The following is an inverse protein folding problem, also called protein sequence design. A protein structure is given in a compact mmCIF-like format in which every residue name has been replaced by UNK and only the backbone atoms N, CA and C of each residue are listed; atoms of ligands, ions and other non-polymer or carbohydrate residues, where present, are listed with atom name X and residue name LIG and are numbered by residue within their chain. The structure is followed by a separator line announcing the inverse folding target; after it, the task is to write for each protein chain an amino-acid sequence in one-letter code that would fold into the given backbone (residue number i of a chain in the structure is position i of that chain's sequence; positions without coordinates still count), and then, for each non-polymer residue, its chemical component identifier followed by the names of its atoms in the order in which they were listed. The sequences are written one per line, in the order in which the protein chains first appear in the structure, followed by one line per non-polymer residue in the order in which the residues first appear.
data_IF_190202013317
#
_entry.id   IF_190202013317
#
_cell.length_a   1.000
_cell.length_b   1.000
_cell.length_c   1.000
_cell.angle_alpha   90.00
_cell.angle_beta   90.00
_cell.angle_gamma   90.00
#
_symmetry.space_group_name_H-M   'P 1'
#
loop_
_entity.id
_entity.type
_entity.pdbx_description
1 polymer ?
#
# COMPACT_ATOMS: atom_id res chain seq x y z
N UNK A 1 -2.13 -24.11 14.54
CA UNK A 1 -2.99 -23.65 13.53
C UNK A 1 -2.22 -23.47 12.06
N UNK A 2 -2.60 -24.32 10.64
CA UNK A 2 -2.05 -24.30 9.63
C UNK A 2 -1.18 -23.93 8.69
N UNK A 3 -0.50 -24.07 8.45
CA UNK A 3 1.03 -22.94 7.53
C UNK A 3 -0.04 -22.36 6.50
N UNK A 4 -1.05 -23.59 5.89
CA UNK A 4 -1.49 -23.39 4.68
C UNK A 4 -2.76 -22.77 4.57
N UNK A 5 -3.06 -22.49 5.57
CA UNK A 5 -4.12 -21.14 6.39
C UNK A 5 -3.33 -19.72 6.09
N UNK A 6 -2.59 -19.69 6.70
CA UNK A 6 -1.77 -18.37 6.58
C UNK A 6 -1.27 -18.19 5.56
N UNK A 7 -0.58 -18.96 4.78
CA UNK A 7 -0.27 -18.78 3.56
C UNK A 7 -1.54 -18.18 2.60
N UNK A 8 -2.68 -18.74 2.49
CA UNK A 8 -3.52 -18.32 1.53
C UNK A 8 -4.33 -17.25 1.99
N UNK A 9 -4.62 -16.74 3.16
CA UNK A 9 -4.96 -15.42 4.18
C UNK A 9 -3.55 -14.43 3.68
N UNK A 10 -3.03 -14.75 4.00
CA UNK A 10 -1.36 -13.70 3.63
C UNK A 10 -1.87 -13.35 1.94
N UNK A 11 -1.83 -14.31 1.35
CA UNK A 11 -1.77 -14.47 -0.50
C UNK A 11 -3.24 -13.29 -1.01
N UNK A 12 -4.33 -13.50 0.02
CA UNK A 12 -5.44 -13.16 -0.14
C UNK A 12 -5.80 -11.67 -0.13
N UNK A 13 -5.40 -11.26 1.30
CA UNK A 13 -5.31 -10.27 2.09
C UNK A 13 -4.22 -9.03 1.06
N UNK A 14 -3.22 -9.59 0.75
CA UNK A 14 -2.06 -8.75 0.37
C UNK A 14 -2.50 -7.82 -0.85
N UNK A 15 -2.99 -8.55 -1.75
CA UNK A 15 -3.73 -7.91 -3.26
C UNK A 15 -4.73 -6.95 -2.93
N UNK A 16 -5.23 -7.01 -1.75
CA UNK A 16 -6.00 -5.84 -1.97
C UNK A 16 -5.73 -4.51 -1.54
N UNK A 17 -5.15 -4.10 -0.48
CA UNK A 17 -4.08 -2.85 -0.49
C UNK A 17 -3.29 -2.78 -1.23
N UNK A 18 -2.69 -3.14 -2.40
CA UNK A 18 -1.97 -2.98 -3.14
C UNK A 18 -2.28 -2.55 -4.69
N UNK A 19 -3.78 -3.23 -5.25
CA UNK A 19 -4.41 -3.05 -5.96
C UNK A 19 -5.54 -1.56 -5.34
N UNK A 20 -5.69 -1.21 -4.42
CA UNK A 20 -6.74 0.13 -3.85
C UNK A 20 -5.42 1.25 -4.06
N UNK A 21 -4.09 1.06 -3.28
CA UNK A 21 -2.94 2.03 -2.84
C UNK A 21 -2.69 2.19 -4.79
N UNK A 22 -2.62 1.13 -5.70
CA UNK A 22 -2.85 1.92 -7.47
C UNK A 22 -3.92 2.52 -7.60
N UNK A 23 -5.47 2.01 -7.53
CA UNK A 23 -6.31 3.15 -8.23
C UNK A 23 -6.07 4.55 -7.16
N UNK A 24 -5.66 4.60 -5.93
CA UNK A 24 -5.44 6.05 -5.35
C UNK A 24 -4.29 6.84 -6.26
N UNK A 25 -3.49 6.18 -5.86
CA UNK A 25 -2.28 7.14 -7.23
C UNK A 25 -3.05 7.37 -8.42
N UNK A 26 -3.48 6.44 -8.92
CA UNK A 26 -3.89 6.58 -10.35
C UNK A 26 -5.41 8.13 -10.03
N UNK A 27 -5.99 7.25 -10.04
CA UNK A 27 -6.89 9.07 -9.32
C UNK A 27 -6.24 9.78 -8.50
N UNK A 28 -5.41 10.05 -8.05
CA UNK A 28 -4.89 11.32 -7.15
C UNK A 28 -4.15 12.11 -8.42
N UNK A 29 -3.39 11.30 -8.83
CA UNK A 29 -2.39 12.03 -10.14
C UNK A 29 -3.76 12.54 -11.41
N UNK A 30 -4.59 11.61 -11.97
CA UNK A 30 -6.04 12.10 -12.75
C UNK A 30 -6.51 13.53 -12.18
N UNK A 31 -7.00 13.49 -10.61
CA UNK A 31 -6.99 15.20 -10.25
C UNK A 31 -5.79 15.95 -10.00
N UNK A 32 -4.79 15.74 -9.84
CA UNK A 32 -3.74 16.48 -9.90
C UNK A 32 -3.70 17.08 -11.85
N UNK A 33 -3.80 16.32 -12.44
CA UNK A 33 -3.48 17.28 -13.99
C UNK A 33 -5.12 17.74 -14.71
N UNK A 34 -5.88 17.09 -14.29
CA UNK A 34 -7.06 17.58 -14.63
C UNK A 34 -7.29 18.90 -14.49
N UNK A 35 -8.19 20.31 -15.36
CA UNK A 35 -8.66 21.20 -15.38
C UNK A 35 -9.50 21.12 -15.20
N UNK A 36 -10.82 20.56 -15.43
CA UNK A 36 -12.24 20.73 -14.41
C UNK A 36 -12.08 20.39 -13.28
N UNK A 37 -13.03 21.43 -12.27
CA UNK A 37 -12.65 21.40 -10.70
C UNK A 37 -13.70 20.36 -10.60
N UNK A 38 -15.16 20.06 -11.24
CA UNK A 38 -15.97 19.09 -10.78
C UNK A 38 -15.28 17.75 -11.17
N UNK A 39 -15.16 17.16 -11.62
CA UNK A 39 -13.89 16.49 -12.18
C UNK A 39 -12.73 15.87 -10.91
N UNK A 40 -11.96 16.94 -10.98
CA UNK A 40 -10.76 16.98 -9.73
C UNK A 40 -11.54 16.53 -8.62
N UNK A 41 -12.62 16.96 -8.19
CA UNK A 41 -12.56 16.90 -7.16
C UNK A 41 -13.01 15.54 -6.80
N UNK A 42 -14.03 14.86 -8.07
CA UNK A 42 -14.31 13.49 -7.88
C UNK A 42 -12.89 12.73 -7.92
N UNK A 43 -12.20 12.78 -8.73
CA UNK A 43 -10.88 12.18 -8.97
C UNK A 43 -10.46 12.24 -7.30
N UNK A 44 -9.72 12.96 -7.02
CA UNK A 44 -9.54 13.19 -5.54
C UNK A 44 -10.30 12.68 -4.48
N UNK A 45 -11.47 12.76 -4.28
CA UNK A 45 -12.09 11.47 -3.47
C UNK A 45 -12.09 10.18 -3.74
N UNK A 46 -12.01 9.63 -5.26
CA UNK A 46 -11.45 8.37 -5.72
C UNK A 46 -10.25 7.68 -4.84
N UNK A 47 -9.72 8.98 -5.20
CA UNK A 47 -7.99 8.92 -4.73
C UNK A 47 -8.06 8.48 -2.78
N UNK A 48 -8.82 9.11 -2.59
CA UNK A 48 -8.69 9.35 -0.94
C UNK A 48 -9.48 8.31 -0.16
N UNK A 49 -10.44 7.74 -1.14
CA UNK A 49 -11.62 6.69 -0.42
C UNK A 49 -10.68 5.38 -0.26
N UNK A 50 -9.49 5.15 -1.46
CA UNK A 50 -9.08 4.23 -2.11
C UNK A 50 -7.94 4.09 -1.23
N UNK A 51 -7.22 5.32 -0.36
CA UNK A 51 -5.97 5.22 0.10
C UNK A 51 -6.49 4.71 1.11
N UNK A 52 -7.76 5.46 2.02
CA UNK A 52 -8.34 4.51 3.48
C UNK A 52 -8.77 3.52 3.53
N UNK A 53 -8.73 2.85 2.40
CA UNK A 53 -9.32 1.39 2.66
C UNK A 53 -8.27 0.77 2.44
N UNK A 54 -7.28 0.98 1.78
CA UNK A 54 -6.33 0.54 1.33
C UNK A 54 -5.50 0.49 2.44
N UNK A 55 -5.16 1.58 3.75
CA UNK A 55 -4.70 1.51 4.60
C UNK A 55 -5.39 0.90 6.19
N UNK A 56 -6.37 0.35 5.85
CA UNK A 56 -7.37 -0.09 6.73
C UNK A 56 -7.51 -1.42 6.33
N UNK A 57 -7.44 -2.22 5.21
CA UNK A 57 -7.06 -3.80 4.78
C UNK A 57 -5.66 -3.76 6.00
N UNK A 58 -4.58 -3.25 5.00
CA UNK A 58 -3.41 -3.30 5.73
C UNK A 58 -2.73 -3.93 6.89
N UNK A 59 -3.19 -4.03 7.74
CA UNK A 59 -2.80 -4.58 8.73
C UNK A 59 -3.55 -6.23 9.09
N UNK A 60 -4.24 -6.90 8.22
CA UNK A 60 -4.84 -8.29 7.97
C UNK A 60 -3.98 -8.82 7.09
N UNK A 61 -3.17 -8.05 6.17
CA UNK A 61 -2.10 -8.38 5.18
C UNK A 61 -0.78 -8.61 6.64
N UNK A 62 -0.24 -7.86 7.47
CA UNK A 62 0.78 -8.00 8.01
C UNK A 62 0.55 -8.56 9.10
N UNK A 63 -0.49 -8.32 9.66
CA UNK A 63 -0.92 -9.81 11.10
C UNK A 63 -0.83 -11.28 10.18
N UNK A 64 -1.80 -11.66 9.11
CA UNK A 64 -1.37 -12.87 8.02
C UNK A 64 0.37 -13.29 8.18
N UNK A 65 1.04 -12.15 7.56
CA UNK A 65 2.36 -12.04 7.57
C UNK A 65 3.16 -12.57 8.50
N UNK A 66 3.08 -11.78 9.27
CA UNK A 66 3.87 -12.16 10.43
C UNK A 66 3.26 -13.91 11.44
N UNK A 67 2.23 -14.31 11.14
CA UNK A 67 1.70 -15.30 11.32
C UNK A 67 2.24 -16.56 11.05
N UNK A 68 2.32 -16.29 9.08
CA UNK A 68 2.78 -17.22 8.46
C UNK A 68 4.28 -17.31 8.38
N UNK A 69 5.72 -15.95 8.92
CA UNK A 69 6.67 -16.15 9.39
C UNK A 69 7.02 -16.98 10.52
N UNK A 70 6.28 -17.22 11.49
CA UNK A 70 6.24 -17.40 12.88
C UNK A 70 6.90 -16.54 13.57
N UNK A 71 6.66 -15.31 13.64
CA UNK A 71 6.78 -14.04 14.06
C UNK A 71 8.10 -13.36 14.00
N UNK A 72 8.82 -13.62 12.52
CA UNK A 72 10.05 -13.64 12.23
C UNK A 72 10.18 -12.04 11.41
N UNK A 73 10.60 -11.25 11.90
CA UNK A 73 10.22 -9.32 11.54
C UNK A 73 11.48 -9.01 10.23
N UNK A 74 12.51 -9.24 10.33
CA UNK A 74 13.58 -9.43 9.26
C UNK A 74 13.57 -10.56 8.42
N UNK A 75 13.73 -11.77 8.99
CA UNK A 75 14.69 -13.07 8.39
C UNK A 75 15.59 -12.54 7.52
N UNK A 76 16.02 -13.75 6.80
CA UNK A 76 17.25 -14.00 5.61
C UNK A 76 16.44 -14.34 4.03
N UNK A 77 17.75 -13.99 3.28
CA UNK A 77 17.09 -14.60 1.91
C UNK A 77 16.40 -13.64 1.33
N UNK A 78 15.44 -14.32 0.75
CA UNK A 78 13.93 -13.64 0.13
C UNK A 78 13.01 -13.24 1.45
N UNK A 79 12.73 -13.69 2.31
CA UNK A 79 12.28 -13.58 3.24
C UNK A 79 13.05 -11.59 3.89
N UNK A 80 13.98 -11.70 4.26
CA UNK A 80 14.67 -10.44 4.23
C UNK A 80 14.39 -9.29 3.19
N UNK A 81 13.96 -9.60 1.90
CA UNK A 81 14.04 -8.44 0.90
C UNK A 81 12.85 -8.08 0.86
N UNK A 82 11.53 -8.91 1.07
CA UNK A 82 9.75 -8.83 1.18
C UNK A 82 10.10 -8.26 2.45
N UNK A 83 10.72 -7.95 3.34
CA UNK A 83 10.60 -7.19 4.59
C UNK A 83 10.98 -5.42 4.47
N UNK A 84 12.15 -6.03 3.71
CA UNK A 84 13.36 -4.46 3.77
C UNK A 84 11.93 -3.65 3.05
N UNK A 85 11.31 -3.84 1.80
CA UNK A 85 10.63 -3.43 1.35
C UNK A 85 8.93 -3.19 2.13
N UNK A 86 8.18 -3.97 2.45
CA UNK A 86 7.44 -3.94 2.73
C UNK A 86 6.67 -2.84 4.00
N UNK A 87 7.74 -3.08 5.20
CA UNK A 87 7.82 -2.37 6.26
C UNK A 87 7.80 -0.93 6.13
N UNK A 88 8.84 -0.27 5.08
CA UNK A 88 8.60 1.22 4.33
C UNK A 88 7.64 1.55 3.83
N UNK A 89 7.03 1.08 3.05
CA UNK A 89 6.05 0.56 2.07
C UNK A 89 4.78 1.06 3.37
N UNK A 90 4.74 -0.05 4.32
CA UNK A 90 3.36 -0.14 5.44
C UNK A 90 3.42 0.71 5.75
N UNK A 91 4.54 1.64 6.49
CA UNK A 91 4.66 2.69 7.43
C UNK A 91 3.93 4.00 5.79
N UNK A 92 4.49 4.25 5.54
CA UNK A 92 4.32 5.37 4.38
C UNK A 92 2.93 5.39 3.54
N UNK A 93 2.21 4.01 3.73
CA UNK A 93 1.08 4.20 3.13
C UNK A 93 0.08 4.71 4.67
N UNK A 94 0.38 3.98 5.56
CA UNK A 94 -0.61 4.55 7.46
C UNK A 94 -0.45 5.84 7.30
N UNK A 95 1.25 6.66 7.00
CA UNK A 95 1.16 7.93 7.33
C UNK A 95 0.69 8.97 6.03
N UNK A 96 0.55 7.89 4.50
CA UNK A 96 0.08 9.19 3.86
C UNK A 96 -1.74 9.19 3.94
N UNK A 97 -2.52 7.89 4.48
CA UNK A 97 -3.75 8.15 4.99
C UNK A 97 -4.01 8.84 6.23
N UNK A 98 -3.34 9.02 7.33
CA UNK A 98 -3.56 9.52 8.36
C UNK A 98 -3.21 11.15 7.99
N UNK A 99 -2.14 11.46 6.79
CA UNK A 99 -1.81 13.00 6.47
C UNK A 99 -2.99 13.48 5.59
N UNK A 100 -3.59 12.71 4.50
CA UNK A 100 -4.90 13.27 4.11
C UNK A 100 -5.87 12.96 5.35
N UNK A 101 -6.24 12.39 5.68
CA UNK A 101 -7.18 12.30 6.98
C UNK A 101 -7.15 14.16 7.84
N UNK A 102 -5.85 14.09 7.59
CA UNK A 102 -5.61 15.33 8.78
C UNK A 102 -5.89 17.04 7.74
N UNK A 103 -5.20 16.77 6.32
CA UNK A 103 -4.93 18.14 6.03
C UNK A 103 -6.26 17.99 4.68
N UNK A 104 -7.00 16.67 4.12
CA UNK A 104 -8.07 16.90 3.19
C UNK A 104 -7.72 17.91 2.31
N UNK A 105 -8.93 18.85 1.83
CA UNK A 105 -8.57 19.60 0.85
C UNK A 105 -8.21 20.99 0.66
N UNK A 106 -7.07 21.00 2.19
CA UNK A 106 -6.46 22.16 2.05
C UNK A 106 -4.75 21.98 2.17
N UNK A 107 -4.58 20.93 1.36
CA UNK A 107 -3.21 20.68 0.64
C UNK A 107 -2.36 21.68 -0.47
N UNK A 108 -1.83 22.39 -0.53
CA UNK A 108 -1.04 23.28 -1.33
C UNK A 108 -0.81 22.19 -2.32
N UNK A 109 -0.38 22.69 -4.05
CA UNK A 109 -0.28 22.19 -5.11
C UNK A 109 1.30 21.33 -5.02
N UNK A 110 2.19 22.17 -3.98
CA UNK A 110 3.56 21.88 -3.37
C UNK A 110 3.37 20.13 -2.77
N UNK A 111 2.68 20.75 -1.76
CA UNK A 111 2.19 19.04 -0.67
C UNK A 111 2.21 17.93 -1.72
N UNK A 112 0.92 18.21 -2.18
CA UNK A 112 0.04 17.35 -3.38
C UNK A 112 1.09 16.66 -4.33
N UNK A 113 1.77 17.80 -4.65
CA UNK A 113 3.46 16.75 -5.44
C UNK A 113 3.83 15.95 -4.74
N UNK A 114 4.35 16.37 -3.33
CA UNK A 114 5.18 15.67 -2.27
C UNK A 114 4.38 13.95 -1.86
N UNK A 115 3.06 14.27 -1.77
CA UNK A 115 2.06 12.96 -1.70
C UNK A 115 2.28 12.08 -2.53
N UNK A 116 2.03 12.89 -3.75
CA UNK A 116 1.92 11.48 -5.20
C UNK A 116 3.50 10.82 -5.00
N UNK A 117 4.51 11.50 -5.23
CA UNK A 117 5.75 11.27 -5.16
C UNK A 117 5.65 10.16 -3.75
N UNK A 118 5.75 10.22 -2.35
CA UNK A 118 5.62 9.03 -1.60
C UNK A 118 4.77 8.05 -1.58
N UNK A 119 3.21 8.58 -2.47
CA UNK A 119 2.38 6.94 -2.78
C UNK A 119 3.19 6.80 -4.07
N UNK A 120 3.55 6.95 -4.97
CA UNK A 120 3.98 6.29 -5.61
C UNK A 120 5.25 5.70 -5.36
N UNK A 121 6.07 5.99 -4.00
CA UNK A 121 7.58 5.42 -3.87
C UNK A 121 6.56 3.78 -3.13
N UNK A 122 5.51 4.17 -2.21
CA UNK A 122 5.00 3.26 -1.49
C UNK A 122 4.13 2.24 -2.17
N UNK A 123 3.91 2.58 -3.73
CA UNK A 123 3.16 1.80 -4.42
C UNK A 123 4.03 0.85 -4.50
N UNK A 124 5.26 1.33 -5.47
CA UNK A 124 6.68 0.44 -5.84
C UNK A 124 6.86 -0.56 -5.17
N UNK A 125 7.25 -0.23 -4.00
CA UNK A 125 7.66 -0.74 -2.69
C UNK A 125 6.81 -1.94 -2.58
N UNK A 126 5.64 -1.66 -2.05
CA UNK A 126 4.37 -2.77 -2.06
C UNK A 126 3.97 -3.76 -3.13
N UNK A 127 4.54 -3.34 -4.24
CA UNK A 127 4.67 -4.49 -5.40
C UNK A 127 6.07 -5.31 -5.58
N UNK A 128 7.15 -4.50 -5.12
CA UNK A 128 8.40 -5.57 -5.43
C UNK A 128 8.45 -6.09 -3.94
N UNK A 129 8.09 -5.85 -3.07
CA UNK A 129 7.53 -6.58 -1.64
C UNK A 129 6.75 -8.07 -2.00
N UNK A 130 5.95 -7.78 -2.95
CA UNK A 130 4.84 -8.96 -3.37
C UNK A 130 5.56 -10.01 -4.49
N UNK A 131 6.28 -9.33 -5.62
CA UNK A 131 7.19 -10.27 -6.08
C UNK A 131 8.05 -11.21 -4.83
N UNK A 132 8.91 -10.75 -4.21
CA UNK A 132 9.42 -11.35 -3.45
C UNK A 132 8.94 -12.38 -2.61
N UNK A 133 7.49 -11.81 -2.10
CA UNK A 133 6.77 -12.75 -1.71
C UNK A 133 6.04 -14.26 -2.48
N UNK A 134 6.10 -13.79 -3.59
CA UNK A 134 6.01 -14.15 -4.79
C UNK A 134 6.82 -15.57 -4.96
N UNK A 135 8.49 -15.12 -5.26
CA UNK A 135 9.50 -15.82 -5.47
C UNK A 135 9.48 -16.57 -4.27
N UNK A 136 9.02 -16.39 -2.76
CA UNK A 136 9.50 -17.45 -2.05
C UNK A 136 7.90 -19.07 -2.27
N UNK A 137 7.61 -18.23 -3.13
CA UNK A 137 6.07 -19.39 -3.16
C UNK A 137 6.67 -20.54 -4.48
N UNK A 138 7.44 -20.12 -5.03
CA UNK A 138 7.62 -20.46 -6.78
C UNK A 138 8.74 -21.60 -6.47
N UNK A 139 9.89 -20.69 -5.36
CA UNK A 139 10.98 -21.10 -5.52
C UNK A 139 11.40 -22.72 -4.45
N UNK A 140 10.62 -23.08 -4.21
CA UNK A 140 11.25 -24.32 -3.28
C UNK A 140 10.35 -25.11 -4.41
#
# INVERSE_FOLDING_TARGET
MNQTFWARMHGGATHFPIALIMVSVVFDAAGFWWRDEARRREFRAFGFYSLLIAAAASPVAVLSGIALSKGIILGTGMLALHHYFIWPAFGLLIGLAVWRLVVRERASRRADRYYLALASIALVAMMTAGYWGGEMIIGN
#
